data_IF_548243507120
#
_entry.id   IF_548243507120
#
_cell.length_a   1.000
_cell.length_b   1.000
_cell.length_c   1.000
_cell.angle_alpha   90.00
_cell.angle_beta   90.00
_cell.angle_gamma   90.00
#
_symmetry.space_group_name_H-M   'P 1'
#
loop_
_entity.id
_entity.type
_entity.pdbx_description
1 polymer ?
#
# COMPACT_ATOMS: atom_id res chain seq x y z
N UNK A 1 -6.01 -8.30 -15.06
CA UNK A 1 -6.18 -6.93 -15.66
C UNK A 1 -5.82 -6.03 -14.53
N UNK A 2 -4.67 -5.64 -14.46
CA UNK A 2 -3.91 -4.75 -13.09
C UNK A 2 -5.07 -3.51 -13.74
N UNK A 3 -5.48 -3.01 -11.98
CA UNK A 3 -6.42 -1.65 -12.21
C UNK A 3 -5.38 -0.56 -12.41
N UNK A 4 -5.75 0.39 -13.23
CA UNK A 4 -4.93 1.48 -13.70
C UNK A 4 -5.32 2.36 -11.80
N UNK A 5 -4.33 1.77 -11.71
CA UNK A 5 -4.27 2.73 -10.05
C UNK A 5 -4.39 4.72 -10.32
N UNK A 6 -5.21 5.24 -10.17
CA UNK A 6 -5.41 6.49 -9.93
C UNK A 6 -4.52 6.91 -9.31
N UNK A 7 -3.47 7.51 -9.98
CA UNK A 7 -2.29 8.15 -8.78
C UNK A 7 -2.50 9.86 -9.51
N UNK A 8 -2.34 10.45 -8.12
CA UNK A 8 -2.55 11.32 -7.33
C UNK A 8 -1.21 12.64 -8.10
N UNK A 9 -1.67 13.67 -8.59
CA UNK A 9 -0.87 14.71 -9.67
C UNK A 9 -1.03 15.95 -9.07
N UNK A 10 0.10 16.39 -8.84
CA UNK A 10 0.54 17.50 -8.50
C UNK A 10 1.64 18.08 -9.81
N UNK A 11 1.04 19.24 -10.43
CA UNK A 11 1.40 20.41 -11.32
C UNK A 11 2.06 21.61 -11.08
N UNK A 12 3.43 21.87 -11.10
CA UNK A 12 3.96 22.93 -10.92
C UNK A 12 4.83 23.67 -11.85
N UNK A 13 4.18 24.96 -12.49
CA UNK A 13 5.20 25.97 -13.80
C UNK A 13 6.43 26.19 -12.99
N UNK A 14 7.09 25.88 -13.47
CA UNK A 14 8.99 25.88 -13.48
C UNK A 14 9.40 26.68 -14.31
N UNK A 15 10.81 27.44 -14.20
CA UNK A 15 11.34 28.34 -15.12
C UNK A 15 12.47 27.00 -14.95
N UNK A 16 12.57 26.41 -15.72
CA UNK A 16 13.97 25.10 -16.48
C UNK A 16 15.12 25.79 -16.19
N UNK A 17 16.22 25.38 -15.52
CA UNK A 17 17.47 24.98 -15.59
C UNK A 17 18.35 24.35 -16.01
N UNK A 18 19.73 24.01 -16.03
CA UNK A 18 20.38 23.23 -16.61
C UNK A 18 20.41 21.85 -15.62
N UNK A 19 20.49 22.21 -14.24
CA UNK A 19 20.52 21.77 -13.00
C UNK A 19 19.52 21.11 -13.25
N UNK A 20 18.59 20.93 -13.23
CA UNK A 20 16.99 20.83 -12.73
C UNK A 20 16.95 19.49 -12.80
N UNK A 21 17.25 18.53 -14.23
CA UNK A 21 17.32 17.02 -14.26
C UNK A 21 18.00 16.72 -13.50
N UNK A 22 19.44 16.55 -12.69
CA UNK A 22 19.97 16.39 -11.24
C UNK A 22 18.97 16.54 -10.17
N UNK A 23 18.23 17.57 -10.43
CA UNK A 23 17.77 17.45 -8.82
C UNK A 23 16.32 16.63 -8.79
N UNK A 24 15.72 16.49 -10.15
CA UNK A 24 14.83 16.05 -10.24
C UNK A 24 14.98 13.90 -9.99
N UNK A 25 16.54 13.79 -10.34
CA UNK A 25 16.92 12.40 -9.97
C UNK A 25 17.11 12.50 -8.57
N UNK A 26 17.37 12.97 -8.06
CA UNK A 26 17.64 13.31 -6.67
C UNK A 26 16.30 12.99 -5.82
N UNK A 27 15.42 14.03 -6.33
CA UNK A 27 13.64 14.24 -5.67
C UNK A 27 13.53 13.20 -6.15
N UNK A 28 13.22 12.21 -6.95
CA UNK A 28 12.74 10.76 -7.53
C UNK A 28 13.25 9.83 -6.43
N UNK A 29 14.77 9.60 -6.39
CA UNK A 29 15.42 8.76 -4.66
C UNK A 29 14.47 9.15 -3.21
N UNK A 30 14.07 9.89 -3.32
CA UNK A 30 13.36 10.60 -2.19
C UNK A 30 11.82 9.92 -2.20
N UNK A 31 11.37 10.65 -2.98
CA UNK A 31 9.45 9.93 -3.53
C UNK A 31 9.74 8.64 -3.47
N UNK A 32 10.63 7.79 -4.37
CA UNK A 32 10.32 6.04 -4.51
C UNK A 32 9.97 6.16 -2.77
N UNK A 33 10.49 6.48 -2.15
CA UNK A 33 10.32 5.74 -0.32
C UNK A 33 8.96 5.60 -0.03
N UNK A 34 7.82 6.49 -1.07
CA UNK A 34 6.64 6.45 -0.66
C UNK A 34 6.03 6.10 -2.05
N UNK A 35 6.61 5.58 -2.97
CA UNK A 35 5.92 5.37 -4.24
C UNK A 35 5.66 6.60 -4.92
N UNK A 36 6.46 7.27 -5.12
CA UNK A 36 6.43 9.03 -5.70
C UNK A 36 6.96 8.57 -6.94
N UNK A 37 6.77 9.89 -7.86
CA UNK A 37 7.48 9.88 -9.09
C UNK A 37 7.36 11.55 -9.47
N UNK A 38 8.71 12.10 -9.72
CA UNK A 38 8.81 13.44 -9.98
C UNK A 38 9.44 13.39 -11.45
N UNK A 39 8.52 14.53 -12.83
CA UNK A 39 9.16 14.29 -13.53
C UNK A 39 9.11 15.81 -14.71
N UNK A 40 10.27 16.35 -15.44
CA UNK A 40 9.69 17.70 -15.83
C UNK A 40 9.26 17.01 -17.14
N UNK A 41 7.97 17.99 -17.30
CA UNK A 41 6.81 17.82 -18.62
C UNK A 41 7.17 19.63 -19.39
N UNK A 42 7.77 19.32 -20.57
CA UNK A 42 7.84 20.56 -21.48
C UNK A 42 6.88 20.37 -22.32
N UNK A 43 5.81 21.52 -22.41
CA UNK A 43 5.12 21.81 -23.43
C UNK A 43 5.59 23.47 -23.85
N UNK A 44 4.46 23.36 -24.94
CA UNK A 44 5.02 24.47 -26.15
C UNK A 44 5.42 26.17 -25.37
N UNK A 45 4.53 26.36 -24.74
CA UNK A 45 4.99 27.78 -23.98
C UNK A 45 5.61 27.60 -22.44
N UNK A 46 5.68 26.03 -21.77
CA UNK A 46 5.92 26.31 -20.60
C UNK A 46 6.80 24.86 -20.45
N UNK A 47 7.67 24.96 -19.35
CA UNK A 47 8.09 23.73 -18.52
C UNK A 47 7.36 23.83 -16.88
N UNK A 48 7.18 22.28 -16.83
CA UNK A 48 5.88 21.67 -15.42
C UNK A 48 6.83 21.03 -15.14
N UNK A 49 7.07 20.97 -13.32
CA UNK A 49 7.40 19.68 -12.49
C UNK A 49 6.26 18.59 -12.56
N UNK A 50 6.15 17.65 -12.72
CA UNK A 50 4.82 16.90 -12.36
C UNK A 50 5.23 15.84 -11.43
N UNK A 51 4.72 15.70 -9.94
CA UNK A 51 4.74 15.09 -9.26
C UNK A 51 3.52 14.11 -9.13
N UNK A 52 3.83 12.88 -9.22
CA UNK A 52 2.90 11.16 -8.88
C UNK A 52 3.34 10.78 -8.36
N UNK A 53 1.99 10.51 -6.81
CA UNK A 53 2.27 9.70 -6.19
C UNK A 53 0.76 8.32 -6.20
N UNK A 54 1.11 7.19 -4.86
CA UNK A 54 0.20 6.56 -4.52
C UNK A 54 -0.67 7.11 -3.46
N UNK A 55 -1.36 7.74 -2.89
CA UNK A 55 -2.29 8.20 -1.92
C UNK A 55 -2.36 7.23 -0.82
N UNK A 56 -2.55 6.21 -1.40
CA UNK A 56 -3.18 4.54 -0.10
C UNK A 56 -1.38 4.26 0.36
N UNK A 57 -0.41 4.16 -0.30
CA UNK A 57 0.72 4.35 0.06
C UNK A 57 1.33 5.01 0.98
N UNK A 58 0.98 6.70 0.61
CA UNK A 58 1.49 7.66 1.48
C UNK A 58 0.56 7.38 3.12
N UNK A 59 -0.56 7.48 2.98
CA UNK A 59 -1.20 7.26 4.18
C UNK A 59 -0.75 6.18 5.12
N UNK A 60 -0.37 4.97 4.40
CA UNK A 60 0.00 3.81 5.10
C UNK A 60 1.37 3.82 5.55
N UNK A 61 2.78 4.38 4.91
CA UNK A 61 3.66 4.83 5.42
C UNK A 61 3.48 6.46 5.89
N UNK A 62 2.71 6.88 6.82
CA UNK A 62 2.56 7.39 7.39
C UNK A 62 1.79 7.30 8.95
N UNK A 63 1.07 6.06 8.56
CA UNK A 63 0.73 5.59 9.87
C UNK A 63 2.13 4.97 11.12
N UNK A 64 1.73 4.88 12.51
CA UNK A 64 2.52 4.12 13.59
C UNK A 64 2.72 2.61 12.85
N UNK A 65 2.34 1.79 11.61
CA UNK A 65 2.28 0.63 11.42
C UNK A 65 3.16 0.76 10.23
N UNK A 66 3.91 2.05 9.86
CA UNK A 66 5.39 2.27 8.79
C UNK A 66 5.95 1.08 8.81
N UNK A 67 6.13 0.71 8.02
CA UNK A 67 7.46 -0.65 8.07
C UNK A 67 7.35 -1.65 8.54
N UNK A 68 5.86 -2.47 9.08
CA UNK A 68 5.73 -3.30 9.60
C UNK A 68 5.27 -4.47 8.51
N UNK A 69 5.51 -4.81 8.24
CA UNK A 69 5.09 -6.08 7.23
C UNK A 69 4.09 -7.23 8.14
N UNK A 70 2.77 -6.72 7.91
CA UNK A 70 1.47 -7.42 7.70
C UNK A 70 1.29 -8.74 7.18
N UNK A 71 1.06 -9.60 8.36
CA UNK A 71 0.91 -11.18 7.99
C UNK A 71 0.05 -11.03 7.16
N UNK A 72 -0.11 -11.67 5.90
CA UNK A 72 -0.87 -11.02 4.74
C UNK A 72 -0.91 -13.86 4.69
N UNK A 73 -2.51 -13.89 5.07
CA UNK A 73 -3.00 -14.87 4.98
C UNK A 73 -3.46 -15.12 3.31
N UNK A 74 -2.92 -16.17 2.59
CA UNK A 74 -3.73 -16.13 1.71
C UNK A 74 -4.83 -17.89 1.40
N UNK A 75 -5.57 -17.25 2.76
CA UNK A 75 -6.80 -18.29 2.91
C UNK A 75 -7.88 -17.70 2.97
N UNK A 76 -8.91 -18.11 3.03
CA UNK A 76 -10.55 -18.00 3.18
C UNK A 76 -10.52 -18.02 4.25
N UNK A 77 -11.92 -16.99 4.44
CA UNK A 77 -12.89 -17.02 5.97
C UNK A 77 -13.04 -18.34 5.84
N UNK A 78 -13.89 -19.54 5.47
CA UNK A 78 -14.15 -20.37 4.99
C UNK A 78 -12.91 -21.85 5.42
N UNK A 79 -12.13 -21.37 4.60
CA UNK A 79 -11.10 -22.45 5.41
C UNK A 79 -10.47 -22.49 6.49
N UNK A 80 -10.84 -21.12 7.09
CA UNK A 80 -10.29 -20.86 8.49
C UNK A 80 -11.73 -21.13 9.36
N UNK A 81 -12.68 -21.26 9.28
CA UNK A 81 -14.00 -22.16 9.87
C UNK A 81 -13.86 -23.29 9.47
N UNK A 82 -13.33 -24.21 8.36
CA UNK A 82 -12.92 -25.41 8.19
C UNK A 82 -12.00 -26.00 9.33
N UNK A 83 -10.61 -25.30 9.56
CA UNK A 83 -9.60 -25.88 10.42
C UNK A 83 -9.91 -25.37 11.49
N UNK A 84 -11.08 -24.67 11.69
CA UNK A 84 -11.47 -24.90 13.49
C UNK A 84 -12.22 -25.54 13.84
N UNK A 85 -13.17 -26.05 12.85
CA UNK A 85 -14.11 -27.08 13.11
C UNK A 85 -13.47 -28.41 12.96
N UNK A 86 -12.05 -28.62 12.22
CA UNK A 86 -11.18 -29.88 12.23
C UNK A 86 -10.15 -30.27 13.27
N UNK A 87 -9.29 -29.07 13.54
CA UNK A 87 -8.55 -29.23 14.09
C UNK A 87 -8.39 -28.25 15.64
N UNK A 88 -9.56 -27.43 16.30
CA UNK A 88 -9.85 -26.73 17.11
C UNK A 88 -9.27 -25.62 17.33
N UNK A 89 -9.59 -24.58 17.91
CA UNK A 89 -9.24 -23.19 17.47
C UNK A 89 -8.05 -22.77 17.95
N UNK A 90 -7.23 -23.98 18.88
CA UNK A 90 -6.30 -23.55 19.55
C UNK A 90 -5.05 -23.61 18.15
N UNK A 91 -5.46 -24.79 17.51
CA UNK A 91 -3.94 -25.66 16.69
C UNK A 91 -4.30 -24.79 15.44
N UNK A 92 -5.38 -24.33 14.93
CA UNK A 92 -5.76 -23.75 13.86
C UNK A 92 -5.22 -22.16 14.02
N UNK A 93 -4.83 -21.49 15.18
CA UNK A 93 -4.19 -20.20 15.57
C UNK A 93 -2.81 -20.40 15.09
N UNK A 94 -2.53 -21.77 15.93
CA UNK A 94 -1.30 -21.62 16.16
C UNK A 94 -0.40 -21.99 14.37
N UNK A 95 -1.22 -23.07 13.91
CA UNK A 95 -1.30 -22.76 12.46
C UNK A 95 -0.89 -21.65 11.36
N UNK A 96 -2.10 -20.54 11.70
CA UNK A 96 -2.11 -19.34 11.12
C UNK A 96 -0.41 -18.36 12.21
N UNK A 97 0.53 -18.90 13.52
CA UNK A 97 1.12 -17.88 13.64
C UNK A 97 0.35 -16.92 14.58
N UNK A 98 -0.64 -17.24 14.98
CA UNK A 98 -1.37 -16.04 16.01
C UNK A 98 -2.24 -16.68 17.08
N UNK A 99 -2.40 -15.80 18.29
CA UNK A 99 -3.60 -15.72 19.19
C UNK A 99 -4.58 -16.29 18.78
N UNK A 100 -5.26 -17.30 19.15
CA UNK A 100 -6.55 -17.13 19.60
C UNK A 100 -7.77 -16.33 19.01
N UNK A 101 -7.33 -15.40 20.22
CA UNK A 101 -7.88 -14.23 20.17
C UNK A 101 -7.87 -13.26 19.20
N UNK A 102 -6.51 -13.39 18.58
CA UNK A 102 -6.33 -12.69 17.49
C UNK A 102 -6.87 -13.03 16.19
N UNK A 103 -7.04 -14.36 16.47
CA UNK A 103 -7.96 -15.04 14.91
C UNK A 103 -9.73 -14.48 15.28
N UNK A 104 -10.20 -15.13 16.25
CA UNK A 104 -11.73 -14.12 16.09
C UNK A 104 -12.01 -13.08 16.01
N UNK A 105 -10.45 -12.03 16.79
CA UNK A 105 -10.62 -11.26 16.03
C UNK A 105 -10.96 -10.01 14.93
N UNK A 106 -9.87 -11.15 14.14
CA UNK A 106 -9.58 -10.98 12.86
C UNK A 106 -10.71 -11.82 11.58
N UNK A 107 -11.45 -12.49 12.48
CA UNK A 107 -12.61 -13.05 11.39
C UNK A 107 -13.65 -12.36 11.79
N UNK A 108 -14.11 -11.53 12.66
CA UNK A 108 -15.70 -10.59 13.05
C UNK A 108 -14.78 -9.43 12.32
N UNK A 109 -14.00 -9.02 12.32
CA UNK A 109 -13.71 -8.28 10.96
C UNK A 109 -14.11 -8.23 9.67
N UNK A 110 -13.75 -9.54 9.31
CA UNK A 110 -13.27 -9.72 8.09
C UNK A 110 -15.07 -9.81 7.63
N UNK A 111 -16.14 -10.22 8.56
CA UNK A 111 -17.55 -10.38 8.39
C UNK A 111 -18.18 -9.07 8.21
N UNK A 112 -17.12 -8.28 8.65
CA UNK A 112 -17.69 -6.99 9.23
C UNK A 112 -17.70 -5.93 8.08
N UNK A 113 -16.34 -6.57 6.93
CA UNK A 113 -16.03 -5.63 5.78
C UNK A 113 -16.77 -6.07 4.84
N UNK A 114 -17.27 -7.26 4.90
CA UNK A 114 -17.98 -8.65 3.84
C UNK A 114 -16.60 -8.95 2.84
N UNK A 115 -15.26 -9.36 3.52
CA UNK A 115 -14.23 -9.93 2.85
C UNK A 115 -14.50 -11.23 2.70
N UNK A 116 -13.91 -12.16 1.69
CA UNK A 116 -13.98 -13.11 2.42
C UNK A 116 -12.58 -13.98 2.49
N UNK A 117 -11.57 -13.23 2.31
CA UNK A 117 -10.11 -13.51 2.51
C UNK A 117 -10.28 -12.90 3.93
N UNK A 118 -8.56 -14.24 4.79
CA UNK A 118 -8.60 -14.04 6.19
C UNK A 118 -7.80 -13.04 6.08
#
# INVERSE_FOLDING_TARGET
MESMKDFNILVFDINHTENDDEQVEKLNSLLNLFGGKAEIRQSSDRTRLVLSYDEEKLQKWTTRNAGRVGKYYNISVEEVRKMIASLGAEQAAAKLGMTKQGMYKRLKRCGENGTEMF
#
